data_IF_919153353055
#
_entry.id   IF_919153353055
#
_cell.length_a   1.000
_cell.length_b   1.000
_cell.length_c   1.000
_cell.angle_alpha   90.00
_cell.angle_beta   90.00
_cell.angle_gamma   90.00
#
_symmetry.space_group_name_H-M   'P 1'
#
loop_
_entity.id
_entity.type
_entity.pdbx_description
1 polymer ?
#
# COMPACT_ATOMS: atom_id res chain seq x y z
N UNK A 1 11.77 -11.00 1.71
CA UNK A 1 11.96 -9.49 2.37
C UNK A 1 10.95 -9.19 3.14
N UNK A 2 9.82 -8.91 2.75
CA UNK A 2 8.31 -8.49 3.32
C UNK A 2 7.97 -9.48 4.61
N UNK A 3 8.43 -10.34 4.72
CA UNK A 3 8.16 -10.53 6.41
C UNK A 3 8.88 -10.06 7.56
N UNK A 4 9.88 -9.72 7.09
CA UNK A 4 11.05 -8.72 8.24
C UNK A 4 10.23 -7.54 8.61
N UNK A 5 9.76 -6.87 7.78
CA UNK A 5 9.10 -6.11 7.93
C UNK A 5 7.52 -5.94 8.88
N UNK A 6 7.10 -6.71 8.91
CA UNK A 6 5.28 -7.30 9.61
C UNK A 6 5.79 -7.35 11.08
N UNK A 7 7.26 -8.53 11.03
CA UNK A 7 7.32 -9.06 12.14
C UNK A 7 8.19 -7.67 13.10
N UNK A 8 8.91 -6.89 12.56
CA UNK A 8 9.28 -5.86 13.53
C UNK A 8 8.17 -5.14 13.92
N UNK A 9 7.17 -4.83 13.13
CA UNK A 9 6.34 -3.97 13.84
C UNK A 9 5.16 -4.51 14.41
N UNK A 10 5.25 -5.86 14.39
CA UNK A 10 4.25 -6.55 14.78
C UNK A 10 5.17 -6.90 17.11
N UNK A 11 6.38 -7.31 16.42
CA UNK A 11 7.00 -7.38 17.78
C UNK A 11 7.29 -6.15 19.08
N UNK A 12 6.85 -4.98 18.18
CA UNK A 12 7.29 -3.96 18.81
C UNK A 12 5.76 -3.68 19.34
N UNK A 13 4.84 -3.62 19.19
CA UNK A 13 3.30 -3.66 19.54
C UNK A 13 3.23 -4.58 20.39
N UNK A 14 3.29 -5.99 20.29
CA UNK A 14 3.05 -6.92 21.12
C UNK A 14 3.87 -7.09 22.44
N UNK A 15 5.14 -5.95 22.24
CA UNK A 15 6.18 -5.73 23.89
C UNK A 15 5.83 -4.78 24.27
N UNK A 16 5.17 -3.97 23.86
CA UNK A 16 4.49 -2.43 24.67
C UNK A 16 3.45 -2.80 25.49
N UNK A 17 2.55 -4.03 24.69
CA UNK A 17 1.53 -4.71 26.38
C UNK A 17 2.15 -6.19 27.11
N UNK A 18 3.66 -6.28 27.04
CA UNK A 18 4.20 -7.81 27.44
C UNK A 18 3.90 -8.55 27.04
N UNK A 19 3.75 -8.59 25.87
CA UNK A 19 3.62 -9.98 24.98
C UNK A 19 5.12 -10.19 24.45
N UNK A 20 5.80 -11.09 24.77
CA UNK A 20 6.72 -11.57 23.85
C UNK A 20 6.41 -12.38 22.51
N UNK A 21 7.25 -12.34 21.51
CA UNK A 21 6.52 -12.68 20.41
C UNK A 21 7.42 -13.61 19.28
N UNK A 22 7.74 -14.72 18.70
CA UNK A 22 8.81 -14.99 17.82
C UNK A 22 7.92 -15.66 16.69
N UNK A 23 8.93 -15.07 15.76
CA UNK A 23 8.41 -15.40 14.46
C UNK A 23 9.52 -16.66 13.47
N UNK A 24 8.78 -17.34 12.94
CA UNK A 24 9.69 -18.70 12.70
C UNK A 24 8.97 -18.40 11.08
N UNK A 25 10.71 -17.75 10.31
CA UNK A 25 9.77 -17.91 8.65
C UNK A 25 9.51 -19.30 8.14
N UNK A 26 8.94 -19.50 7.42
CA UNK A 26 8.32 -21.02 6.84
C UNK A 26 7.77 -20.59 5.45
N UNK A 27 7.86 -21.84 4.53
CA UNK A 27 6.97 -21.70 3.31
C UNK A 27 5.84 -21.38 3.10
N UNK A 28 5.21 -20.08 2.65
CA UNK A 28 3.67 -19.39 2.82
C UNK A 28 2.39 -20.55 2.87
N UNK A 29 2.13 -21.98 2.42
CA UNK A 29 1.55 -22.45 2.70
C UNK A 29 1.35 -23.78 3.82
N UNK A 30 2.94 -23.98 3.69
CA UNK A 30 3.50 -24.67 5.00
C UNK A 30 2.74 -23.70 6.63
N UNK A 31 3.31 -22.40 6.20
CA UNK A 31 2.55 -21.97 8.00
C UNK A 31 1.13 -21.52 7.96
N UNK A 32 1.00 -21.61 7.03
CA UNK A 32 -0.90 -21.11 6.80
C UNK A 32 -1.23 -22.59 7.76
N UNK A 33 -1.32 -23.59 6.94
CA UNK A 33 -1.49 -25.29 7.16
C UNK A 33 -1.07 -25.32 9.14
N UNK A 34 0.44 -24.95 9.69
CA UNK A 34 0.28 -25.03 10.82
C UNK A 34 -0.35 -23.89 11.38
N UNK A 35 -0.59 -23.18 11.42
CA UNK A 35 -1.27 -21.73 12.14
C UNK A 35 -2.89 -22.61 12.41
N UNK A 36 -3.22 -23.17 11.23
CA UNK A 36 -4.61 -23.46 11.68
C UNK A 36 -4.80 -25.10 12.05
N UNK A 37 -3.53 -25.78 12.28
CA UNK A 37 -3.17 -26.66 13.28
C UNK A 37 -3.07 -26.62 14.46
N UNK A 38 -2.68 -25.00 14.89
CA UNK A 38 -2.65 -24.99 16.32
C UNK A 38 -0.72 -25.42 16.48
N UNK A 39 -0.28 -25.46 15.57
CA UNK A 39 1.34 -26.03 15.35
C UNK A 39 2.53 -24.52 15.81
N UNK A 40 1.78 -23.29 15.34
CA UNK A 40 1.96 -21.95 15.42
C UNK A 40 0.82 -21.25 16.13
N UNK A 41 1.11 -20.18 16.94
CA UNK A 41 -0.40 -19.68 17.44
C UNK A 41 -1.15 -18.44 16.53
N UNK A 42 -0.53 -18.05 15.33
CA UNK A 42 -0.65 -17.35 13.93
C UNK A 42 0.28 -17.40 12.80
N UNK A 43 -0.80 -16.07 11.87
CA UNK A 43 -0.04 -15.74 10.74
C UNK A 43 0.37 -14.21 10.59
N UNK A 44 1.08 -13.39 9.99
CA UNK A 44 1.12 -12.56 10.00
C UNK A 44 0.53 -12.22 8.16
N UNK A 45 0.45 -10.97 7.75
CA UNK A 45 0.67 -10.49 6.37
C UNK A 45 -0.30 -11.25 5.38
N UNK A 46 -1.38 -11.23 6.08
CA UNK A 46 -2.85 -12.39 4.80
C UNK A 46 -3.34 -11.66 4.54
N UNK A 47 -4.26 -12.01 3.56
CA UNK A 47 -5.18 -11.17 2.93
C UNK A 47 -6.54 -11.25 3.72
N UNK A 48 -7.30 -10.64 3.83
CA UNK A 48 -8.82 -10.36 4.78
C UNK A 48 -9.43 -11.70 3.91
N UNK A 49 -10.58 -12.50 4.94
CA UNK A 49 -10.69 -13.78 4.65
C UNK A 49 -10.41 -14.89 4.62
N UNK A 50 -9.29 -15.32 5.05
CA UNK A 50 -8.45 -16.36 4.97
C UNK A 50 -9.09 -17.80 5.50
N UNK A 51 -9.88 -16.83 6.68
CA UNK A 51 -10.43 -17.92 8.40
C UNK A 51 -11.92 -18.87 7.40
N UNK A 52 -12.34 -17.94 6.04
CA UNK A 52 -13.35 -19.08 5.10
C UNK A 52 -12.65 -20.43 4.72
N UNK A 53 -11.20 -20.32 4.46
CA UNK A 53 -10.60 -21.82 4.00
C UNK A 53 -9.99 -22.38 5.14
N UNK A 54 -9.81 -21.47 6.29
CA UNK A 54 -8.66 -22.26 7.48
C UNK A 54 -9.65 -21.61 8.47
N UNK A 55 -10.00 -22.67 9.12
CA UNK A 55 -11.26 -22.51 9.98
C UNK A 55 -10.91 -22.28 11.12
N UNK A 56 -9.94 -22.54 11.72
CA UNK A 56 -9.62 -22.36 12.91
C UNK A 56 -8.29 -21.15 13.23
N UNK A 57 -8.24 -20.60 12.45
CA UNK A 57 -7.77 -18.94 12.37
C UNK A 57 -8.81 -17.96 12.72
N UNK A 58 -8.72 -17.08 13.49
CA UNK A 58 -8.92 -16.05 14.02
C UNK A 58 -8.71 -15.05 13.50
N UNK A 59 -9.22 -14.22 12.12
CA UNK A 59 -8.85 -12.85 11.80
C UNK A 59 -9.20 -11.91 12.88
N UNK A 60 -7.62 -11.47 13.07
CA UNK A 60 -7.55 -9.67 13.96
C UNK A 60 -8.29 -9.12 12.75
N UNK A 61 -9.70 -7.98 13.27
CA UNK A 61 -10.22 -7.11 12.45
C UNK A 61 -8.68 -5.93 12.24
N UNK A 62 -8.39 -5.31 12.84
CA UNK A 62 -6.84 -4.45 12.32
C UNK A 62 -6.20 -4.63 11.48
N UNK A 63 -6.09 -4.40 10.08
CA UNK A 63 -5.35 -4.63 9.39
C UNK A 63 -3.51 -4.35 9.57
N UNK A 64 -2.56 -5.04 9.33
CA UNK A 64 -1.28 -4.20 9.68
C UNK A 64 -0.91 -3.18 8.30
N UNK A 65 -1.37 -3.47 7.52
CA UNK A 65 -1.47 -2.42 6.25
C UNK A 65 -2.31 -2.83 5.58
N UNK A 66 -2.96 -1.69 4.61
CA UNK A 66 -4.04 -1.89 3.44
C UNK A 66 -3.10 -1.71 2.22
N UNK A 67 -3.47 -2.67 1.37
CA UNK A 67 -2.92 -2.17 -0.18
C UNK A 67 -4.53 -1.60 -0.51
N UNK A 68 -4.16 -0.40 -1.92
CA UNK A 68 -4.61 0.71 -2.53
C UNK A 68 -4.33 1.41 -3.29
N UNK A 69 -4.58 1.51 -4.49
CA UNK A 69 -4.29 2.22 -5.59
C UNK A 69 -4.94 3.97 -4.66
N UNK A 70 -3.94 4.80 -4.38
CA UNK A 70 -4.30 5.83 -3.81
C UNK A 70 -3.78 7.14 -4.75
N UNK A 71 -4.66 7.95 -4.84
CA UNK A 71 -4.36 9.73 -5.62
C UNK A 71 -3.76 10.18 -4.78
N UNK A 72 -2.69 10.85 -5.33
CA UNK A 72 -1.61 11.87 -4.31
C UNK A 72 -1.76 13.13 -5.36
N UNK A 73 -1.57 14.32 -4.09
CA UNK A 73 -1.90 15.45 -5.30
C UNK A 73 -1.39 16.31 -3.84
N UNK A 74 -0.99 17.58 -4.48
CA UNK A 74 -0.96 19.11 -3.68
C UNK A 74 -1.42 19.65 -3.36
N UNK A 75 -3.10 19.52 -3.83
CA UNK A 75 -4.35 20.35 -3.98
C UNK A 75 -5.43 19.13 -3.20
N UNK A 76 -6.25 19.79 -2.45
CA UNK A 76 -7.31 18.99 -2.19
C UNK A 76 -8.56 18.92 -3.20
N UNK A 77 -8.36 17.67 -4.03
CA UNK A 77 -9.38 17.28 -4.87
C UNK A 77 -10.14 16.25 -4.53
N UNK A 78 -11.38 16.90 -5.04
CA UNK A 78 -12.96 16.26 -4.52
C UNK A 78 -12.97 14.93 -5.33
N UNK A 79 -11.97 14.03 -5.41
CA UNK A 79 -12.09 12.45 -6.24
C UNK A 79 -12.69 11.39 -5.15
N UNK A 80 -13.67 11.01 -6.07
CA UNK A 80 -14.19 9.79 -5.27
C UNK A 80 -14.49 8.59 -6.26
N UNK A 81 -14.07 8.58 -7.65
CA UNK A 81 -13.87 7.65 -8.13
C UNK A 81 -12.76 7.82 -9.32
N UNK A 82 -12.69 6.86 -10.18
CA UNK A 82 -11.47 6.92 -11.53
C UNK A 82 -11.95 8.01 -12.41
N UNK A 83 -13.82 8.34 -12.27
CA UNK A 83 -14.41 9.32 -13.11
C UNK A 83 -13.92 10.72 -12.76
N UNK A 84 -13.92 10.79 -11.77
CA UNK A 84 -13.05 12.38 -10.93
C UNK A 84 -11.90 12.09 -11.24
N UNK A 85 -11.29 11.01 -11.29
CA UNK A 85 -9.44 10.83 -11.84
C UNK A 85 -8.88 11.68 -12.91
N UNK A 86 -10.05 11.24 -14.31
CA UNK A 86 -10.14 11.27 -15.62
C UNK A 86 -9.84 12.69 -15.53
N UNK A 87 -10.42 13.92 -15.13
CA UNK A 87 -10.52 15.28 -15.35
C UNK A 87 -9.15 16.29 -14.80
N UNK A 88 -7.51 15.29 -14.47
CA UNK A 88 -6.90 16.12 -14.14
C UNK A 88 -5.98 15.36 -15.02
N UNK A 89 -4.21 15.80 -14.91
CA UNK A 89 -3.42 15.45 -15.22
C UNK A 89 -2.51 14.47 -14.28
N UNK A 90 -2.52 13.23 -14.73
CA UNK A 90 -2.45 12.23 -14.13
C UNK A 90 -0.85 11.17 -14.74
N UNK A 91 0.02 10.76 -13.26
CA UNK A 91 1.07 10.04 -13.50
C UNK A 91 1.08 8.80 -12.53
N UNK A 92 1.71 7.67 -13.29
CA UNK A 92 1.99 6.63 -12.82
C UNK A 92 3.08 5.55 -13.33
N UNK A 93 3.13 4.76 -12.56
CA UNK A 93 4.40 3.52 -12.88
C UNK A 93 4.16 2.95 -14.00
N UNK A 94 4.84 2.83 -14.90
CA UNK A 94 4.93 1.78 -16.12
C UNK A 94 4.78 0.48 -14.94
N UNK A 95 3.85 -0.66 -15.40
CA UNK A 95 4.03 -1.81 -15.16
C UNK A 95 2.87 -2.22 -14.56
N UNK A 96 2.04 -0.82 -13.59
CA UNK A 96 1.28 -1.90 -12.59
C UNK A 96 0.07 -1.44 -13.53
N UNK A 97 -0.61 -2.83 -13.82
CA UNK A 97 -1.39 -3.41 -14.40
C UNK A 97 -2.90 -2.56 -13.90
N UNK A 98 -3.10 -2.98 -12.91
CA UNK A 98 -4.65 -2.06 -12.38
C UNK A 98 -4.97 -0.57 -12.33
N UNK A 99 -3.80 0.52 -12.67
CA UNK A 99 -3.57 1.13 -12.71
C UNK A 99 -4.02 1.55 -14.40
N UNK A 100 -3.36 0.62 -15.10
CA UNK A 100 -3.03 0.83 -16.48
C UNK A 100 -4.52 0.45 -16.75
N UNK A 101 -5.28 -0.68 -16.51
CA UNK A 101 -6.48 -0.74 -17.14
C UNK A 101 -7.58 -0.08 -16.52
N UNK A 102 -7.75 0.86 -15.82
CA UNK A 102 -8.41 1.54 -15.42
C UNK A 102 -7.88 3.09 -16.04
N UNK A 103 -6.96 3.30 -16.52
CA UNK A 103 -6.56 5.09 -16.93
C UNK A 103 -7.09 4.30 -18.63
N UNK A 104 -6.98 3.10 -19.12
CA UNK A 104 -7.55 2.75 -20.52
C UNK A 104 -8.96 3.08 -20.61
N UNK A 105 -9.16 2.34 -19.46
CA UNK A 105 -11.03 2.40 -19.73
C UNK A 105 -11.88 3.67 -19.49
N UNK A 106 -11.36 4.75 -18.73
CA UNK A 106 -11.44 5.63 -18.24
C UNK A 106 -11.15 6.71 -19.30
N UNK A 107 -9.92 6.42 -20.67
CA UNK A 107 -9.53 7.27 -21.41
C UNK A 107 -8.32 8.55 -20.77
N UNK A 108 -7.88 8.20 -20.14
CA UNK A 108 -7.07 9.01 -18.81
C UNK A 108 -6.12 10.07 -19.69
N UNK A 109 -5.55 10.94 -19.69
CA UNK A 109 -4.42 11.01 -20.15
C UNK A 109 -3.38 10.76 -18.90
N UNK A 110 -2.30 9.92 -19.33
CA UNK A 110 -1.26 10.27 -18.28
C UNK A 110 0.17 10.13 -18.76
N UNK A 111 0.82 10.75 -17.51
CA UNK A 111 2.84 10.14 -18.10
C UNK A 111 2.78 9.15 -17.64
N UNK A 112 3.91 8.20 -18.07
CA UNK A 112 4.09 7.20 -17.20
C UNK A 112 5.67 7.56 -17.10
N UNK A 113 5.93 6.87 -15.80
CA UNK A 113 7.47 7.30 -15.35
C UNK A 113 7.86 5.30 -15.32
N UNK A 114 9.04 5.37 -15.16
CA UNK A 114 9.88 4.19 -14.59
C UNK A 114 10.08 3.68 -12.98
N UNK A 115 10.19 4.72 -12.22
CA UNK A 115 10.65 4.47 -10.88
C UNK A 115 9.41 5.25 -10.20
N UNK A 116 9.44 4.87 -8.59
CA UNK A 116 8.34 4.84 -7.97
C UNK A 116 8.60 6.79 -7.77
N UNK A 117 9.60 7.06 -7.17
CA UNK A 117 10.54 7.91 -6.77
C UNK A 117 9.72 8.86 -7.73
N UNK A 118 10.50 8.71 -9.25
CA UNK A 118 10.31 9.95 -10.31
C UNK A 118 8.71 10.55 -10.25
N UNK A 119 7.85 9.74 -9.51
CA UNK A 119 6.03 10.28 -9.26
C UNK A 119 6.61 11.26 -8.24
N UNK A 120 6.76 11.40 -6.88
CA UNK A 120 7.24 12.52 -5.95
C UNK A 120 7.68 13.32 -6.90
N UNK A 121 8.60 13.28 -7.57
CA UNK A 121 9.07 14.47 -8.49
C UNK A 121 8.25 15.22 -9.35
N UNK A 122 7.45 14.19 -10.04
CA UNK A 122 6.30 14.75 -10.99
C UNK A 122 5.31 15.74 -10.58
N UNK A 123 4.70 15.27 -9.45
CA UNK A 123 3.87 15.60 -8.16
C UNK A 123 4.42 17.41 -7.69
N UNK A 124 5.68 17.00 -7.00
CA UNK A 124 6.62 18.31 -6.74
C UNK A 124 7.03 19.40 -7.58
N UNK A 125 6.81 18.97 -9.57
CA UNK A 125 7.19 19.70 -10.13
C UNK A 125 6.32 20.54 -10.64
N UNK A 126 4.89 20.00 -10.73
CA UNK A 126 3.81 20.29 -11.43
C UNK A 126 3.62 19.96 -12.76
N UNK A 127 4.00 18.74 -12.63
CA UNK A 127 3.91 17.61 -14.00
C UNK A 127 2.53 17.08 -14.58
N UNK A 128 2.24 17.14 -12.96
CA UNK A 128 0.93 15.98 -12.88
C UNK A 128 -0.03 16.75 -11.56
N UNK A 129 -1.34 16.95 -11.73
CA UNK A 129 -1.78 16.85 -10.93
C UNK A 129 -1.80 16.05 -9.35
N UNK A 130 -2.15 14.91 -10.05
CA UNK A 130 -1.77 13.46 -9.53
C UNK A 130 -1.45 12.52 -9.88
N UNK A 131 -0.36 11.81 -9.04
CA UNK A 131 0.37 10.62 -8.98
C UNK A 131 -0.65 9.79 -8.59
N UNK A 132 -1.10 8.10 -9.19
CA UNK A 132 -1.27 6.91 -8.24
C UNK A 132 -0.04 5.69 -8.55
N UNK A 133 -0.25 5.93 -6.70
CA UNK A 133 0.45 4.76 -6.42
C UNK A 133 -0.12 3.96 -5.33
N UNK A 134 -0.03 2.88 -4.82
CA UNK A 134 0.01 2.06 -3.87
C UNK A 134 0.71 2.93 -2.74
N UNK A 135 0.08 2.94 -1.23
CA UNK A 135 0.17 3.67 -0.09
C UNK A 135 1.27 3.64 0.39
N UNK A 136 1.71 2.25 0.47
CA UNK A 136 3.26 1.78 1.24
C UNK A 136 4.44 2.28 0.14
N UNK A 137 4.23 1.89 -1.04
CA UNK A 137 5.44 2.36 -1.81
C UNK A 137 5.15 4.00 -1.76
N UNK A 138 3.76 4.94 -1.83
CA UNK A 138 4.24 5.95 -1.69
C UNK A 138 5.43 6.80 -0.42
N UNK A 139 4.44 6.11 0.66
CA UNK A 139 5.19 6.64 1.99
C UNK A 139 7.00 6.29 1.80
N UNK A 140 7.15 4.92 1.51
CA UNK A 140 8.81 4.56 1.27
C UNK A 140 9.54 5.68 0.25
N UNK A 141 8.18 6.32 -0.89
CA UNK A 141 9.13 6.98 -1.82
C UNK A 141 9.51 8.78 -1.06
N UNK A 142 8.34 8.96 -0.67
CA UNK A 142 8.58 10.16 0.75
C UNK A 142 9.70 10.15 1.34
N UNK A 143 9.76 9.02 2.22
CA UNK A 143 10.76 9.12 3.03
C UNK A 143 12.32 9.19 2.42
N UNK A 144 12.40 8.63 1.23
CA UNK A 144 13.57 8.68 0.27
C UNK A 144 14.02 10.10 -0.36
N UNK A 145 12.72 10.85 -0.60
CA UNK A 145 12.55 12.63 -1.02
C UNK A 145 13.27 13.16 0.37
N UNK A 146 12.67 12.76 1.50
CA UNK A 146 12.82 13.80 2.52
C UNK A 146 14.15 13.57 3.19
N UNK A 147 14.84 11.94 2.82
CA UNK A 147 16.35 11.81 3.51
C UNK A 147 17.55 12.69 2.57
N UNK A 148 16.70 13.02 1.14
CA UNK A 148 17.54 14.07 0.55
C UNK A 148 17.42 15.42 0.65
N UNK A 149 16.84 16.10 1.64
CA UNK A 149 16.35 17.51 1.73
C UNK A 149 15.39 17.97 1.53
N UNK A 150 14.53 17.24 0.65
CA UNK A 150 13.85 17.89 0.13
C UNK A 150 12.12 17.90 0.57
N UNK A 151 11.55 18.91 0.99
CA UNK A 151 10.58 18.85 1.28
C UNK A 151 8.71 18.18 0.83
N UNK A 152 8.24 17.61 1.41
CA UNK A 152 7.22 16.93 0.72
C UNK A 152 6.06 17.59 1.63
N UNK A 153 6.37 18.60 1.98
CA UNK A 153 5.20 19.37 2.74
C UNK A 153 3.92 19.48 1.45
N UNK A 154 2.68 19.38 2.01
CA UNK A 154 1.34 19.52 1.11
C UNK A 154 1.33 18.55 -0.06
N UNK A 155 1.80 17.33 -0.01
CA UNK A 155 1.70 15.87 -0.51
C UNK A 155 0.42 15.54 0.74
N UNK A 156 -0.42 14.70 0.20
CA UNK A 156 -1.50 14.39 0.72
C UNK A 156 -2.27 13.23 -0.40
N UNK A 157 -2.45 12.24 0.52
CA UNK A 157 -3.20 11.16 0.43
C UNK A 157 -5.00 11.62 -0.10
N UNK A 158 -5.53 11.48 -1.51
CA UNK A 158 -6.71 11.74 -1.11
C UNK A 158 -7.65 10.36 -0.73
N UNK A 159 -8.63 10.23 0.21
CA UNK A 159 -8.90 9.39 0.79
C UNK A 159 -10.43 8.63 0.28
N UNK A 160 -11.45 7.79 0.36
CA UNK A 160 -10.65 6.11 0.04
C UNK A 160 -9.67 6.18 -1.26
N UNK A 161 -9.08 5.18 -0.49
CA UNK A 161 -8.62 4.86 -1.58
C UNK A 161 -9.49 4.20 -2.83
N UNK A 162 -8.95 4.61 -4.22
CA UNK A 162 -9.59 4.09 -5.62
C UNK A 162 -9.60 2.78 -5.29
N UNK A 163 -11.37 2.36 -5.49
CA UNK A 163 -11.28 0.65 -5.44
C UNK A 163 -11.87 0.48 -6.95
N UNK A 164 -11.84 -0.69 -7.86
CA UNK A 164 -12.59 -1.25 -8.67
C UNK A 164 -13.70 -1.59 -8.72
#
# INVERSE_FOLDING_TARGET
MDHYIFSNILKQVYSDIGIDTEFTPLPSARSLVNANRGITDGEIARIKGLNKLYKDLIQVPIPIMTSGIYALSLKKLPIKSWQDVSKYSVAYRRGIQIIKKEIDKYQIQSGVVSKDLDLIHFLLRGRADIILQDKGLAISSMAKIRDKGMSISGIQFIEPPLTD
#
